data_IF_834629523135
#
_entry.id   IF_834629523135
#
_cell.length_a   1.000
_cell.length_b   1.000
_cell.length_c   1.000
_cell.angle_alpha   90.00
_cell.angle_beta   90.00
_cell.angle_gamma   90.00
#
_symmetry.space_group_name_H-M   'P 1'
#
loop_
_entity.id
_entity.type
_entity.pdbx_description
1 polymer ?
#
# COMPACT_ATOMS: atom_id res chain seq x y z
N UNK A 1 -27.76 -7.59 8.75
CA UNK A 1 -27.81 -6.98 7.19
C UNK A 1 -28.00 -8.22 6.57
N UNK A 2 -28.54 -8.94 5.68
CA UNK A 2 -27.91 -10.43 5.08
C UNK A 2 -26.50 -10.56 4.50
N UNK A 3 -25.62 -11.43 4.16
CA UNK A 3 -24.44 -11.28 3.39
C UNK A 3 -24.94 -11.13 1.91
N UNK A 4 -24.35 -10.05 1.08
CA UNK A 4 -24.52 -10.30 -0.16
C UNK A 4 -23.55 -11.18 -0.92
N UNK A 5 -23.57 -12.16 -1.39
CA UNK A 5 -23.20 -13.01 -2.38
C UNK A 5 -22.24 -11.94 -3.42
N UNK A 6 -21.38 -12.68 -3.65
CA UNK A 6 -20.32 -12.44 -5.19
C UNK A 6 -21.22 -11.75 -6.02
N UNK A 7 -21.16 -10.10 -6.85
CA UNK A 7 -22.11 -9.64 -7.64
C UNK A 7 -22.35 -11.31 -9.20
N UNK A 8 -23.06 -10.88 -9.47
CA UNK A 8 -23.74 -11.51 -11.01
C UNK A 8 -22.57 -11.12 -12.03
N UNK A 9 -22.02 -10.05 -11.86
CA UNK A 9 -21.28 -10.06 -13.29
C UNK A 9 -20.85 -8.41 -12.88
N UNK A 10 -19.98 -8.30 -13.70
CA UNK A 10 -18.72 -6.83 -13.58
C UNK A 10 -19.72 -5.49 -13.85
N UNK A 11 -20.71 -5.46 -13.97
CA UNK A 11 -21.91 -4.38 -14.17
C UNK A 11 -22.51 -4.55 -12.82
N UNK A 12 -22.60 -5.35 -12.40
CA UNK A 12 -23.23 -5.75 -10.62
C UNK A 12 -22.67 -4.88 -9.76
N UNK A 13 -20.73 -5.66 -10.30
CA UNK A 13 -19.89 -4.93 -8.88
C UNK A 13 -19.68 -3.28 -9.12
N UNK A 14 -19.89 -2.94 -10.01
CA UNK A 14 -19.38 -1.46 -10.61
C UNK A 14 -20.58 -0.99 -10.21
N UNK A 15 -21.98 -1.08 -10.42
CA UNK A 15 -23.19 -1.08 -9.79
C UNK A 15 -22.84 -0.65 -8.58
N UNK A 16 -22.87 -1.75 -7.33
CA UNK A 16 -22.27 -1.21 -5.82
C UNK A 16 -20.94 -0.48 -5.23
N UNK A 17 -20.18 -0.53 -6.35
CA UNK A 17 -18.97 0.27 -5.92
C UNK A 17 -19.68 2.00 -6.09
N UNK A 18 -20.39 2.04 -7.58
CA UNK A 18 -20.70 3.39 -7.38
C UNK A 18 -21.80 3.69 -6.37
N UNK A 19 -22.55 3.01 -5.50
CA UNK A 19 -23.69 3.36 -4.32
C UNK A 19 -22.31 3.55 -3.30
N UNK A 20 -20.90 2.98 -2.99
CA UNK A 20 -20.73 2.93 -1.70
C UNK A 20 -20.75 4.79 -1.02
N UNK A 21 -20.83 4.68 -0.02
CA UNK A 21 -20.81 6.29 0.89
C UNK A 21 -19.34 6.22 1.52
N UNK A 22 -18.69 7.19 1.18
CA UNK A 22 -17.49 7.10 2.15
C UNK A 22 -17.00 8.36 2.60
N UNK A 23 -16.41 8.81 3.57
CA UNK A 23 -15.04 10.43 3.53
C UNK A 23 -14.57 10.52 2.79
N UNK A 24 -14.01 11.52 2.63
CA UNK A 24 -13.22 12.22 1.59
C UNK A 24 -13.50 13.01 0.54
N UNK A 25 -14.65 13.17 0.40
CA UNK A 25 -15.05 14.30 -0.62
C UNK A 25 -14.92 13.76 -2.17
N UNK A 26 -13.82 14.95 -2.69
CA UNK A 26 -13.23 15.06 -4.10
C UNK A 26 -12.25 13.47 -4.40
N UNK A 27 -11.32 13.68 -3.51
CA UNK A 27 -10.46 12.23 -3.75
C UNK A 27 -11.17 10.58 -3.96
N UNK A 28 -12.26 11.15 -2.92
CA UNK A 28 -13.07 9.39 -3.19
C UNK A 28 -13.83 9.58 -4.61
N UNK A 29 -14.50 11.00 -5.02
CA UNK A 29 -14.98 11.02 -6.17
C UNK A 29 -13.92 10.66 -7.31
N UNK A 30 -13.06 11.18 -7.47
CA UNK A 30 -11.52 10.71 -8.44
C UNK A 30 -11.37 9.55 -8.17
N UNK A 31 -11.05 8.64 -7.21
CA UNK A 31 -11.01 7.22 -6.98
C UNK A 31 -11.73 6.65 -7.52
N UNK A 32 -13.03 6.69 -7.47
CA UNK A 32 -13.99 5.99 -7.47
C UNK A 32 -14.39 6.21 -9.39
N UNK A 33 -14.35 7.38 -9.95
CA UNK A 33 -14.31 7.43 -11.25
C UNK A 33 -12.86 6.46 -12.17
N UNK A 34 -11.72 6.57 -11.38
CA UNK A 34 -10.83 5.86 -12.14
C UNK A 34 -11.16 4.27 -11.75
N UNK A 35 -11.35 4.13 -10.57
CA UNK A 35 -11.93 2.33 -10.12
C UNK A 35 -13.32 2.25 -11.09
N UNK A 36 -13.89 3.07 -11.63
CA UNK A 36 -15.43 3.01 -12.69
C UNK A 36 -14.61 2.56 -13.94
N UNK A 37 -13.73 3.17 -14.72
CA UNK A 37 -13.06 3.09 -15.80
C UNK A 37 -12.44 1.45 -16.01
N UNK A 38 -12.18 1.46 -15.02
CA UNK A 38 -11.12 0.06 -14.87
C UNK A 38 -12.57 -1.01 -14.71
N UNK A 39 -13.49 -0.76 -13.78
CA UNK A 39 -14.59 -1.95 -14.40
C UNK A 39 -15.36 -2.00 -15.27
N UNK A 40 -15.29 -0.88 -16.18
CA UNK A 40 -15.89 -0.86 -17.77
C UNK A 40 -15.11 -1.57 -18.39
N UNK A 41 -13.98 -1.45 -18.57
CA UNK A 41 -12.84 -2.17 -18.92
C UNK A 41 -13.30 -3.28 -19.19
N UNK A 42 -12.95 -3.71 -17.79
CA UNK A 42 -13.17 -5.38 -17.53
C UNK A 42 -13.87 -6.00 -17.84
N UNK A 43 -15.71 -4.94 -17.89
CA UNK A 43 -16.84 -5.59 -18.38
C UNK A 43 -17.17 -5.82 -20.02
N UNK A 44 -16.47 -4.91 -20.41
CA UNK A 44 -15.92 -4.46 -22.01
C UNK A 44 -15.36 -5.53 -22.99
N UNK A 45 -14.29 -6.18 -22.21
CA UNK A 45 -13.49 -7.42 -22.31
C UNK A 45 -13.95 -8.95 -21.72
N UNK A 46 -14.99 -8.54 -20.95
CA UNK A 46 -16.09 -10.06 -20.75
C UNK A 46 -15.13 -10.85 -19.82
N UNK A 47 -14.73 -9.86 -18.82
CA UNK A 47 -13.87 -10.63 -17.81
C UNK A 47 -14.91 -11.15 -17.10
N UNK A 48 -14.61 -12.41 -16.15
CA UNK A 48 -15.57 -12.96 -15.32
C UNK A 48 -15.07 -12.13 -14.09
N UNK A 49 -16.39 -12.12 -13.15
CA UNK A 49 -16.46 -10.86 -12.20
C UNK A 49 -15.77 -12.02 -10.81
N UNK A 50 -15.48 -13.14 -10.99
CA UNK A 50 -14.83 -13.86 -9.83
C UNK A 50 -13.36 -13.47 -10.37
N UNK A 51 -12.87 -13.54 -11.57
CA UNK A 51 -11.70 -13.11 -11.57
C UNK A 51 -11.53 -11.54 -10.86
N UNK A 52 -11.66 -10.56 -11.44
CA UNK A 52 -12.38 -9.13 -11.64
C UNK A 52 -12.27 -9.05 -9.30
N UNK A 53 -13.50 -9.92 -8.92
CA UNK A 53 -13.22 -9.76 -7.81
C UNK A 53 -11.60 -10.76 -7.12
N UNK A 54 -11.14 -11.43 -7.58
CA UNK A 54 -9.66 -12.13 -6.96
C UNK A 54 -8.71 -10.49 -7.50
N UNK A 55 -8.72 -10.07 -8.28
CA UNK A 55 -8.14 -8.89 -8.74
C UNK A 55 -8.14 -7.97 -7.56
N UNK A 56 -9.18 -7.40 -7.73
CA UNK A 56 -9.37 -6.20 -6.28
C UNK A 56 -9.23 -6.89 -5.08
N UNK A 57 -9.18 -8.33 -4.67
CA UNK A 57 -8.41 -9.09 -3.12
C UNK A 57 -7.36 -8.43 -3.38
N UNK A 58 -6.82 -8.97 -4.25
CA UNK A 58 -5.30 -8.87 -4.82
C UNK A 58 -4.87 -6.96 -4.60
N UNK A 59 -5.61 -6.39 -4.76
CA UNK A 59 -5.39 -5.29 -4.65
C UNK A 59 -4.77 -4.36 -6.16
N UNK A 60 -4.20 -5.25 -7.07
CA UNK A 60 -4.55 -4.95 -8.68
C UNK A 60 -4.98 -3.60 -9.49
N UNK A 61 -5.86 -3.80 -8.99
CA UNK A 61 -6.48 -2.44 -9.57
C UNK A 61 -5.92 -1.13 -8.72
N UNK A 62 -6.15 -1.17 -7.89
CA UNK A 62 -5.52 -0.16 -6.50
C UNK A 62 -3.70 0.30 -6.97
N UNK A 63 -3.22 -0.89 -7.67
CA UNK A 63 -1.83 -0.30 -7.71
C UNK A 63 -1.43 -0.12 -9.18
N UNK A 64 -2.00 -0.66 -10.16
CA UNK A 64 -2.03 0.00 -11.31
C UNK A 64 -2.82 1.62 -11.36
N UNK A 65 -3.88 1.84 -10.94
CA UNK A 65 -4.44 3.39 -10.70
C UNK A 65 -3.36 4.09 -9.98
N UNK A 66 -2.70 4.14 -8.88
CA UNK A 66 -1.52 4.37 -7.77
C UNK A 66 -0.84 4.59 -8.94
N UNK A 67 -0.33 3.69 -9.45
CA UNK A 67 1.23 3.94 -10.34
C UNK A 67 1.11 4.53 -11.71
N UNK A 68 0.05 4.74 -12.44
CA UNK A 68 -0.40 5.61 -13.25
C UNK A 68 -0.19 7.52 -12.67
N UNK A 69 -1.12 7.14 -11.62
CA UNK A 69 -1.33 8.72 -10.80
C UNK A 69 0.24 9.12 -9.89
N UNK A 70 1.52 8.58 -9.68
CA UNK A 70 2.25 8.28 -8.66
C UNK A 70 3.24 8.61 -10.32
N UNK A 71 3.22 8.15 -11.41
CA UNK A 71 3.74 8.61 -13.16
C UNK A 71 3.57 10.04 -12.97
N UNK A 72 2.66 10.15 -13.17
CA UNK A 72 1.89 11.88 -13.44
C UNK A 72 2.53 12.87 -12.37
N UNK A 73 2.78 12.48 -11.11
CA UNK A 73 3.65 13.26 -9.93
C UNK A 73 5.01 13.24 -10.15
N UNK A 74 5.59 12.41 -10.73
CA UNK A 74 7.08 12.01 -11.14
C UNK A 74 8.16 13.80 -10.78
N UNK A 75 7.58 14.42 -11.79
CA UNK A 75 8.00 15.84 -12.15
C UNK A 75 7.18 16.79 -10.70
N UNK A 76 6.76 16.79 -10.20
CA UNK A 76 6.01 17.45 -8.88
C UNK A 76 7.29 18.24 -8.29
N UNK A 77 6.54 19.06 -7.74
CA UNK A 77 7.72 19.91 -6.70
C UNK A 77 8.51 19.15 -5.90
N UNK A 78 6.96 18.46 -4.92
CA UNK A 78 7.61 17.54 -3.60
C UNK A 78 8.93 16.54 -3.96
N UNK A 79 8.46 15.81 -5.34
CA UNK A 79 9.64 14.67 -5.76
C UNK A 79 11.27 15.44 -6.16
N UNK A 80 10.91 16.71 -7.22
CA UNK A 80 12.40 17.36 -7.26
C UNK A 80 13.45 17.93 -6.03
N UNK A 81 12.27 18.16 -4.95
CA UNK A 81 12.98 18.95 -3.99
C UNK A 81 13.16 17.63 -2.60
N UNK A 82 12.97 16.99 -2.67
CA UNK A 82 13.10 15.46 -2.14
C UNK A 82 14.39 15.52 -1.64
N UNK A 83 15.38 15.50 -0.08
CA UNK A 83 16.19 15.31 -0.03
C UNK A 83 16.59 13.81 0.12
N UNK A 84 16.10 12.87 -0.37
CA UNK A 84 16.68 11.23 -0.44
C UNK A 84 17.88 11.02 -1.56
N UNK A 85 18.85 10.72 -0.80
CA UNK A 85 20.46 10.57 -1.34
C UNK A 85 20.75 8.82 -1.38
N UNK A 86 21.31 8.49 -2.06
CA UNK A 86 21.87 7.01 -2.03
C UNK A 86 22.15 7.13 -0.19
N UNK A 87 22.05 6.19 0.61
CA UNK A 87 22.38 5.49 2.03
C UNK A 87 21.01 6.84 2.78
N UNK A 88 20.51 7.17 2.40
CA UNK A 88 19.37 7.80 2.73
C UNK A 88 18.20 6.97 3.80
N UNK A 89 18.01 6.22 4.64
CA UNK A 89 17.06 5.61 5.31
C UNK A 89 16.00 5.67 6.38
N UNK A 90 16.27 6.90 6.75
CA UNK A 90 15.33 7.35 8.27
C UNK A 90 13.66 6.65 7.24
N UNK A 91 13.46 6.95 6.31
CA UNK A 91 12.00 6.55 5.99
C UNK A 91 11.75 4.95 5.70
N UNK A 92 12.69 4.30 6.17
CA UNK A 92 13.19 2.50 6.12
C UNK A 92 12.89 2.31 7.65
N UNK A 93 13.70 3.70 8.83
CA UNK A 93 13.08 3.01 9.95
C UNK A 93 11.54 3.05 10.34
N UNK A 94 11.14 2.15 10.43
CA UNK A 94 9.54 1.94 10.57
C UNK A 94 8.78 2.53 11.86
N UNK A 95 7.81 2.86 11.43
CA UNK A 95 6.83 2.79 12.82
C UNK A 95 5.78 1.75 13.12
N UNK A 96 6.47 1.11 14.34
CA UNK A 96 5.62 0.18 15.14
C UNK A 96 5.93 -0.82 14.77
N UNK A 97 5.44 -1.82 14.96
CA UNK A 97 5.34 -3.17 14.58
C UNK A 97 5.08 -4.05 13.09
N UNK A 98 4.32 -2.87 12.95
CA UNK A 98 3.59 -3.23 11.50
C UNK A 98 3.97 -2.74 10.18
N UNK A 99 5.00 -1.35 10.34
CA UNK A 99 5.56 -0.83 9.33
C UNK A 99 4.64 0.46 8.64
N UNK A 100 4.03 -0.36 8.00
CA UNK A 100 2.95 0.43 6.36
C UNK A 100 1.87 -0.61 5.81
N UNK A 101 0.90 0.13 5.60
CA UNK A 101 -0.25 -0.83 4.43
C UNK A 101 0.25 -0.71 3.40
N UNK A 102 0.48 -2.35 3.00
CA UNK A 102 0.90 -2.98 1.41
C UNK A 102 -0.44 -3.78 0.95
N UNK A 103 -0.71 -3.62 0.14
CA UNK A 103 -1.80 -4.79 -0.03
C UNK A 103 -1.44 -5.83 -1.05
N UNK A 104 -1.74 -7.33 -1.28
CA UNK A 104 -1.41 -8.15 -1.76
C UNK A 104 -0.26 -8.93 -2.49
N UNK A 105 -0.86 -7.86 -3.91
CA UNK A 105 -0.20 -8.08 -4.80
C UNK A 105 1.43 -7.20 -4.93
N UNK A 106 1.06 -6.70 -3.47
CA UNK A 106 3.02 -5.69 -3.26
C UNK A 106 3.74 -6.51 -2.26
N UNK A 107 2.90 -7.49 -1.42
CA UNK A 107 3.62 -7.82 -0.48
C UNK A 107 3.54 -9.47 -1.06
N UNK A 108 3.27 -10.02 -2.09
CA UNK A 108 3.75 -10.79 -2.89
C UNK A 108 4.63 -10.60 -3.52
N UNK A 109 5.21 -9.56 -4.01
CA UNK A 109 6.37 -8.81 -5.15
C UNK A 109 7.37 -8.56 -4.01
N UNK A 110 6.95 -8.13 -3.27
CA UNK A 110 8.10 -7.85 -2.25
C UNK A 110 8.94 -9.33 -1.49
N UNK A 111 7.96 -10.34 -1.49
CA UNK A 111 8.34 -11.35 -0.30
C UNK A 111 9.35 -12.06 -1.39
N UNK A 112 8.86 -12.16 -2.53
CA UNK A 112 9.67 -12.78 -4.11
C UNK A 112 10.64 -12.24 -4.13
N UNK A 113 11.09 -10.70 -4.26
CA UNK A 113 12.38 -10.22 -4.09
C UNK A 113 13.33 -10.47 -3.47
N UNK A 114 12.68 -10.57 -1.95
CA UNK A 114 13.34 -10.62 -0.54
C UNK A 114 13.51 -12.24 -0.14
N UNK A 115 12.88 -13.02 -0.85
CA UNK A 115 13.56 -14.58 -0.22
C UNK A 115 15.06 -15.05 -1.11
N UNK A 116 15.53 -14.80 -2.14
CA UNK A 116 17.38 -14.70 -2.17
C UNK A 116 18.38 -14.30 -1.07
N UNK A 117 17.44 -13.92 -0.11
CA UNK A 117 18.17 -13.09 0.58
C UNK A 117 18.31 -13.60 2.13
N UNK A 118 17.14 -14.92 2.12
CA UNK A 118 16.70 -15.65 3.38
C UNK A 118 18.40 -16.18 4.02
N UNK A 119 18.40 -15.84 5.81
CA UNK A 119 19.55 -16.02 6.58
C UNK A 119 20.87 -14.63 6.09
N UNK A 120 20.55 -13.98 5.28
CA UNK A 120 21.85 -12.46 5.10
C UNK A 120 21.08 -11.79 6.25
N UNK A 121 22.04 -10.64 6.88
CA UNK A 121 22.21 -9.86 7.61
C UNK A 121 21.37 -9.05 6.71
N UNK A 122 20.05 -8.20 7.86
CA UNK A 122 19.20 -7.12 7.46
C UNK A 122 19.48 -5.96 8.06
N UNK A 123 18.88 -4.94 8.06
CA UNK A 123 18.53 -3.45 8.41
C UNK A 123 18.15 -3.36 9.40
N UNK A 124 18.01 -4.63 10.36
CA UNK A 124 17.75 -4.92 11.94
C UNK A 124 19.09 -4.68 12.48
N UNK A 125 20.19 -5.35 11.90
CA UNK A 125 21.40 -5.54 12.00
C UNK A 125 22.22 -3.85 12.19
N UNK A 126 21.58 -2.93 11.38
CA UNK A 126 21.97 -1.20 12.32
C UNK A 126 21.22 -0.74 12.80
N UNK A 127 20.11 -0.78 12.36
CA UNK A 127 18.50 -0.13 13.48
C UNK A 127 17.59 -1.41 13.95
N UNK A 128 17.35 -1.23 15.18
CA UNK A 128 16.21 -2.49 15.48
C UNK A 128 15.04 -2.50 14.78
N UNK A 129 14.74 -1.11 14.26
CA UNK A 129 12.88 -0.65 13.92
C UNK A 129 13.59 -0.92 12.05
N UNK A 130 15.08 -1.09 11.58
CA UNK A 130 14.95 -0.71 10.24
C UNK A 130 14.20 -2.17 9.33
N UNK A 131 13.77 -1.68 8.14
CA UNK A 131 12.90 -2.54 7.44
C UNK A 131 13.93 -3.31 6.78
N UNK A 132 13.63 -4.80 7.32
CA UNK A 132 14.63 -5.87 6.62
C UNK A 132 14.66 -6.13 5.16
N UNK A 133 14.59 -5.14 4.21
CA UNK A 133 14.64 -5.18 2.88
C UNK A 133 16.36 -4.12 2.76
N UNK A 134 16.35 -3.78 3.65
CA UNK A 134 17.92 -2.99 3.85
C UNK A 134 18.82 -3.43 3.41
N UNK A 135 19.76 -3.26 3.19
CA UNK A 135 21.09 -3.93 3.36
C UNK A 135 21.68 -2.82 4.99
N UNK A 136 21.71 -3.85 5.86
CA UNK A 136 22.49 -3.02 6.78
C UNK A 136 23.98 -2.17 6.66
N UNK A 137 24.81 -2.18 5.68
CA UNK A 137 26.28 -1.99 5.86
C UNK A 137 25.83 -0.90 4.58
N UNK A 138 25.16 -0.78 3.75
CA UNK A 138 25.30 0.41 2.64
C UNK A 138 23.92 1.29 2.76
N UNK A 139 23.16 0.45 3.51
CA UNK A 139 21.62 1.34 3.73
C UNK A 139 20.48 1.61 2.77
N UNK A 140 21.32 0.77 1.82
CA UNK A 140 20.53 0.58 0.21
C UNK A 140 19.08 -0.49 0.35
N UNK A 141 18.42 -0.34 -0.22
CA UNK A 141 16.78 -1.40 -0.57
C UNK A 141 17.14 -2.49 -1.71
N UNK A 142 17.31 -3.57 -0.79
CA UNK A 142 17.76 -4.64 -1.93
C UNK A 142 16.63 -5.55 -2.34
N UNK A 143 15.33 -4.60 -2.36
CA UNK A 143 14.51 -4.76 -3.19
C UNK A 143 13.38 -3.20 -3.76
N UNK A 144 14.46 -3.06 -4.55
CA UNK A 144 14.33 -1.13 -4.90
C UNK A 144 13.15 -1.42 -6.20
N UNK A 145 13.66 -2.23 -6.71
CA UNK A 145 12.13 -2.57 -7.59
C UNK A 145 10.35 -3.14 -7.51
N UNK A 146 10.75 -3.91 -6.49
CA UNK A 146 9.91 -4.86 -5.39
C UNK A 146 8.82 -3.82 -4.37
N UNK A 147 9.74 -1.96 -3.97
CA UNK A 147 9.23 -0.79 -3.07
C UNK A 147 7.46 -0.81 -3.44
N UNK A 148 7.01 -1.30 -2.47
CA UNK A 148 5.38 -0.91 -1.97
C UNK A 148 5.64 0.72 -2.69
N UNK A 149 4.15 0.92 -2.79
CA UNK A 149 3.41 2.29 -3.16
C UNK A 149 3.98 3.46 -2.19
N UNK A 150 3.56 2.84 -0.39
CA UNK A 150 3.94 4.40 0.17
C UNK A 150 5.73 4.20 0.23
N UNK A 151 6.48 3.27 0.14
CA UNK A 151 7.94 3.78 -0.23
C UNK A 151 8.78 4.76 -1.26
N UNK A 152 7.71 4.85 -2.39
CA UNK A 152 7.81 5.37 -3.51
C UNK A 152 6.78 7.00 -3.44
N UNK A 153 6.04 6.93 -2.48
CA UNK A 153 5.44 8.18 -2.10
C UNK A 153 5.73 8.76 -0.97
N UNK A 154 6.44 8.45 -0.02
CA UNK A 154 6.86 9.22 1.02
C UNK A 154 8.15 9.84 1.12
N UNK A 155 8.12 11.45 1.36
CA UNK A 155 9.05 11.76 0.44
C UNK A 155 8.89 13.01 1.49
N UNK A 156 10.41 13.75 1.64
CA UNK A 156 10.42 14.94 2.42
C UNK A 156 11.70 15.83 1.53
N UNK A 157 11.36 16.99 1.87
CA UNK A 157 12.59 18.35 1.39
C UNK A 157 14.05 18.09 2.16
N UNK A 158 13.91 17.78 3.84
CA UNK A 158 14.33 17.48 4.52
C UNK A 158 14.42 16.55 5.44
N UNK A 159 16.04 15.83 5.16
CA UNK A 159 16.23 14.94 5.74
C UNK A 159 16.52 14.79 7.15
N UNK A 160 16.71 15.60 7.98
CA UNK A 160 16.89 15.86 9.36
C UNK A 160 15.39 15.88 9.84
N UNK A 161 14.28 16.30 9.33
CA UNK A 161 13.17 16.28 9.51
C UNK A 161 12.70 14.50 9.39
N UNK A 162 13.07 13.80 8.32
CA UNK A 162 13.63 12.54 8.24
C UNK A 162 13.70 11.80 10.13
N UNK A 163 14.83 12.51 10.19
CA UNK A 163 15.70 11.40 10.81
C UNK A 163 14.96 11.95 12.59
N UNK A 164 14.48 13.07 12.79
CA UNK A 164 13.88 13.33 13.90
C UNK A 164 12.45 12.49 14.06
N UNK A 165 12.07 12.34 12.45
CA UNK A 165 10.87 11.63 12.74
C UNK A 165 11.14 10.10 13.12
N UNK A 166 11.84 9.56 12.59
CA UNK A 166 12.61 8.11 12.62
C UNK A 166 12.77 8.07 14.30
N UNK A 167 13.57 8.94 15.34
CA UNK A 167 13.64 8.29 16.42
C UNK A 167 12.12 9.03 17.03
N UNK A 168 11.39 8.81 16.50
CA UNK A 168 10.44 9.62 17.29
C UNK A 168 9.72 10.85 17.90
N UNK A 169 10.73 11.94 16.98
CA UNK A 169 10.53 13.04 17.65
C UNK A 169 9.32 13.87 16.27
N UNK A 170 8.00 14.70 17.01
CA UNK A 170 7.58 15.05 15.23
C UNK A 170 8.38 16.02 14.92
N UNK A 171 8.66 16.35 13.05
CA UNK A 171 8.98 16.72 12.49
C UNK A 171 8.33 17.54 11.27
N UNK A 172 8.60 18.78 11.12
CA UNK A 172 7.78 19.14 9.99
C UNK A 172 8.62 18.73 8.07
N UNK A 173 7.80 18.95 6.93
CA UNK A 173 8.51 18.34 6.38
C UNK A 173 7.93 17.40 5.29
N UNK A 174 8.34 15.67 6.48
CA UNK A 174 7.24 14.89 4.70
C UNK A 174 6.17 14.48 4.75
N UNK A 175 6.07 14.04 3.58
CA UNK A 175 4.59 14.11 3.05
C UNK A 175 4.38 12.69 2.30
N UNK A 176 3.65 12.62 1.94
CA UNK A 176 2.94 11.46 1.09
C UNK A 176 2.19 11.55 -0.30
N UNK A 177 2.84 11.87 -1.34
CA UNK A 177 2.21 12.02 -2.64
C UNK A 177 0.90 11.45 -2.37
N UNK A 178 0.14 12.26 -3.77
CA UNK A 178 -1.43 12.57 -3.88
C UNK A 178 -1.59 10.88 -4.18
N UNK A 179 -0.43 9.77 -5.12
CA UNK A 179 -1.30 8.57 -5.61
C UNK A 179 -1.25 7.52 -4.42
N UNK A 180 -0.78 8.25 -3.09
CA UNK A 180 -0.64 7.06 -2.11
C UNK A 180 -2.63 7.16 -1.68
N UNK A 181 -3.06 8.35 -1.44
CA UNK A 181 -4.56 8.93 -1.19
C UNK A 181 -5.26 7.91 -2.19
N UNK A 182 -4.41 8.42 -3.37
CA UNK A 182 -5.74 7.64 -4.53
C UNK A 182 -5.83 5.84 -4.94
N UNK A 183 -4.17 5.43 -4.13
CA UNK A 183 -4.01 4.12 -4.11
C UNK A 183 -5.11 3.02 -2.96
N UNK A 184 -5.27 3.85 -2.06
CA UNK A 184 -5.87 3.04 -0.35
C UNK A 184 -7.06 3.48 -0.52
N UNK A 185 -7.52 4.56 -1.52
CA UNK A 185 -8.92 4.67 -1.69
C UNK A 185 -9.79 3.93 -2.65
N UNK A 186 -9.05 3.62 -3.80
CA UNK A 186 -9.58 2.75 -4.85
C UNK A 186 -9.81 1.68 -3.93
N UNK A 187 -8.70 0.90 -3.15
CA UNK A 187 -9.05 -0.59 -2.87
C UNK A 187 -9.65 -0.63 -1.67
N UNK A 188 -9.91 0.84 -1.18
CA UNK A 188 -11.49 0.80 -0.06
C UNK A 188 -12.89 1.07 -0.75
N UNK A 189 -12.69 1.36 -1.44
CA UNK A 189 -14.28 1.28 -2.99
C UNK A 189 -13.83 -0.23 -3.19
N UNK A 190 -13.13 -0.97 -3.58
CA UNK A 190 -13.26 -2.04 -3.84
C UNK A 190 -13.50 -3.09 -2.80
N UNK A 191 -13.38 -3.20 -1.85
CA UNK A 191 -13.49 -3.48 -0.23
C UNK A 191 -14.71 -3.37 -0.45
N UNK A 192 -15.33 -2.39 -0.41
CA UNK A 192 -17.15 -1.90 -0.05
C UNK A 192 -17.79 -2.38 -1.26
N UNK A 193 -17.57 -2.76 -2.12
CA UNK A 193 -18.37 -3.24 -3.43
C UNK A 193 -18.04 -4.52 -3.18
N UNK A 194 -17.43 -5.40 -2.80
CA UNK A 194 -16.94 -7.00 -2.40
C UNK A 194 -17.53 -6.97 -1.56
N UNK A 195 -18.09 -6.20 0.10
CA UNK A 195 -18.45 -6.70 0.71
C UNK A 195 -19.71 -8.08 1.19
N UNK A 196 -19.36 -8.49 2.45
CA UNK A 196 -20.19 -9.80 2.49
C UNK A 196 -19.74 -10.83 1.35
N UNK A 197 -19.22 -10.65 0.22
CA UNK A 197 -18.69 -11.72 -0.72
C UNK A 197 -17.03 -12.01 -0.70
N UNK A 198 -16.43 -11.29 -0.52
CA UNK A 198 -15.14 -12.08 -0.75
C UNK A 198 -14.43 -10.82 0.67
N UNK A 199 -13.41 -11.19 1.76
CA UNK A 199 -12.42 -10.29 2.15
C UNK A 199 -11.66 -9.76 1.73
N UNK A 200 -11.11 -9.01 1.59
CA UNK A 200 -10.00 -7.69 0.91
C UNK A 200 -9.06 -7.43 2.05
N UNK A 201 -8.15 -8.46 2.36
CA UNK A 201 -7.06 -7.90 3.36
C UNK A 201 -5.86 -6.62 3.13
N UNK A 202 -5.58 -6.17 3.91
CA UNK A 202 -4.55 -5.85 3.58
C UNK A 202 -2.94 -6.23 4.71
N UNK A 203 -1.83 -6.21 4.47
CA UNK A 203 -0.82 -6.59 4.82
C UNK A 203 0.32 -5.62 5.66
N UNK A 204 0.98 -6.25 6.46
CA UNK A 204 2.27 -5.30 7.54
C UNK A 204 3.67 -5.32 6.76
N UNK A 205 3.69 -4.53 6.18
CA UNK A 205 5.29 -4.44 5.71
C UNK A 205 6.15 -4.86 6.08
N UNK A 206 6.64 -4.66 7.35
CA UNK A 206 7.67 -5.06 7.98
C UNK A 206 7.57 -6.46 8.48
N UNK A 207 6.10 -7.17 8.30
CA UNK A 207 6.16 -8.83 8.71
C UNK A 207 6.52 -9.68 7.77
N UNK A 208 5.88 -9.03 6.11
CA UNK A 208 6.17 -9.33 4.79
C UNK A 208 7.72 -9.86 4.55
N UNK A 209 8.48 -8.36 4.65
CA UNK A 209 9.82 -8.24 4.70
C UNK A 209 10.72 -9.42 5.70
N UNK A 210 10.61 -9.17 6.75
CA UNK A 210 11.05 -9.97 7.60
C UNK A 210 10.88 -11.66 7.59
N UNK A 211 9.51 -11.98 6.71
CA UNK A 211 9.28 -13.50 6.83
C UNK A 211 10.20 -14.03 5.78
N UNK A 212 10.06 -12.61 4.48
CA UNK A 212 11.16 -13.39 3.06
C UNK A 212 12.63 -13.76 3.62
N UNK A 213 13.42 -12.59 4.48
CA UNK A 213 14.39 -12.88 4.87
C UNK A 213 15.06 -13.82 5.71
N UNK A 214 13.81 -14.46 6.74
CA UNK A 214 13.85 -15.70 7.65
C UNK A 214 13.49 -16.48 7.25
N UNK A 215 13.28 -16.61 5.69
CA UNK A 215 12.94 -17.95 5.13
C UNK A 215 11.85 -18.79 5.13
N UNK A 216 10.44 -17.79 5.62
CA UNK A 216 9.12 -18.03 5.90
C UNK A 216 8.60 -18.37 4.35
N UNK A 217 7.57 -19.02 4.35
CA UNK A 217 6.67 -19.56 3.32
C UNK A 217 5.81 -18.43 2.53
N UNK A 218 5.71 -17.98 1.75
CA UNK A 218 4.90 -16.46 1.32
C UNK A 218 3.23 -17.26 2.19
N UNK A 219 3.08 -18.38 2.04
CA UNK A 219 1.61 -18.36 2.29
C UNK A 219 1.23 -18.60 4.02
N UNK A 220 2.32 -18.91 4.76
CA UNK A 220 2.65 -18.26 6.48
C UNK A 220 2.93 -16.74 6.58
N UNK A 221 3.24 -16.07 5.50
CA UNK A 221 4.30 -14.51 5.58
C UNK A 221 2.87 -13.48 5.54
N UNK A 222 1.73 -14.32 4.70
CA UNK A 222 0.74 -13.70 4.29
C UNK A 222 -0.34 -13.56 5.60
N UNK A 223 -0.54 -15.02 5.61
CA UNK A 223 -1.62 -15.18 7.18
C UNK A 223 -0.99 -14.25 8.45
N UNK A 224 -0.25 -14.35 8.60
CA UNK A 224 1.04 -13.20 9.91
C UNK A 224 0.54 -11.95 9.54
N UNK A 225 1.05 -11.55 8.56
CA UNK A 225 1.15 -10.33 8.29
C UNK A 225 -0.03 -9.30 7.94
N UNK A 226 -1.41 -10.42 7.88
CA UNK A 226 -2.63 -9.56 7.88
C UNK A 226 -2.81 -8.88 8.96
N UNK A 227 -3.38 -7.32 8.51
CA UNK A 227 -3.58 -6.41 9.53
C UNK A 227 -5.49 -6.80 9.88
N UNK A 228 -5.68 -6.34 10.85
CA UNK A 228 -7.26 -5.91 11.39
C UNK A 228 -8.10 -5.40 10.28
N UNK A 229 -9.64 -5.58 10.45
CA UNK A 229 -10.23 -5.12 9.27
C UNK A 229 -10.30 -3.96 9.24
N UNK A 230 -9.96 -2.85 10.29
CA UNK A 230 -10.20 -1.04 10.68
C UNK A 230 -9.05 -1.02 9.79
N UNK A 231 -7.55 -1.26 9.72
CA UNK A 231 -6.36 -0.29 9.45
C UNK A 231 -6.16 -0.51 8.45
N UNK A 232 -6.92 -0.44 7.01
CA UNK A 232 -6.68 0.27 6.19
C UNK A 232 -7.86 1.31 6.09
N UNK A 233 -9.03 1.55 7.01
CA UNK A 233 -9.44 2.99 7.29
C UNK A 233 -9.04 3.67 8.33
N UNK A 234 -8.68 3.20 9.17
CA UNK A 234 -7.40 4.07 9.62
C UNK A 234 -6.38 4.81 9.01
N UNK A 235 -5.71 4.15 8.32
CA UNK A 235 -4.81 4.34 7.86
C UNK A 235 -5.14 5.58 6.56
N UNK A 236 -6.31 5.13 5.91
CA UNK A 236 -6.78 6.64 4.93
C UNK A 236 -7.50 7.75 5.78
N UNK A 237 -7.94 7.35 6.76
CA UNK A 237 -8.43 8.53 7.92
C UNK A 237 -6.90 9.81 7.99
N UNK A 238 -5.88 8.49 8.54
CA UNK A 238 -4.53 9.34 9.33
C UNK A 238 -4.02 10.39 8.12
N UNK A 239 -4.30 9.91 6.68
CA UNK A 239 -3.54 10.24 5.55
C UNK A 239 -4.56 11.62 4.97
N UNK A 240 -5.59 11.50 4.98
CA UNK A 240 -6.75 12.56 4.57
C UNK A 240 -7.04 13.74 5.96
N UNK A 241 -6.19 13.77 6.81
CA UNK A 241 -6.25 14.45 8.22
C UNK A 241 -7.58 14.08 8.58
N UNK A 242 -8.80 13.13 8.39
CA UNK A 242 -9.88 13.08 8.79
C UNK A 242 -9.30 12.39 10.12
N UNK A 243 -10.08 13.23 11.39
CA UNK A 243 -10.06 12.50 12.70
C UNK A 243 -10.80 11.45 12.28
N UNK A 244 -10.01 10.20 13.74
CA UNK A 244 -10.45 9.18 13.92
C UNK A 244 -11.42 9.48 14.90
N UNK A 245 -12.57 9.77 14.78
CA UNK A 245 -14.04 9.92 16.02
C UNK A 245 -13.70 8.88 16.80
#
# INVERSE_FOLDING_TARGET
>A
MKAKGLPRSVAELRARVGKVTMRGGDEVARARRMLDVYLETAATHGLAVEDVAREIKSGLPALRIGGAELTAQTDSAPVRLAACAPGCAFCCILAGDEGAVILEAEARRLHEALVPLAGAPDGRAWHSRACPALDPETRMCRAYDARPMICRTYVSPDAEACRQISEGTPAAGPGVLGAQRTYLTVQALGRAGLQGAVTVPTYALARIAAAAVEGRDLAAALREARHKPRTLEDERARLTGAATD
#
